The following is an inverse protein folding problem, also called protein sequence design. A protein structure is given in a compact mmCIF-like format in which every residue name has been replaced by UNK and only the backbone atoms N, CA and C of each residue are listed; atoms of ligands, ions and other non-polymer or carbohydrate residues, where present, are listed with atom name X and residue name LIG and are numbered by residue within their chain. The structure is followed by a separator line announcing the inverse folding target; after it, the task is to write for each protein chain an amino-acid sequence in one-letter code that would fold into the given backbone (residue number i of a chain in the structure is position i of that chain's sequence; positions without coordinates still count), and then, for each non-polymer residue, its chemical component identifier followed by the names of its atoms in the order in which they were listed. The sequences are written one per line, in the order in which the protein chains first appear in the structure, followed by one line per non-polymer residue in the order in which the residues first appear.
data_IF_526028347958
#
_entry.id   IF_526028347958
#
_cell.length_a   1.000
_cell.length_b   1.000
_cell.length_c   1.000
_cell.angle_alpha   90.00
_cell.angle_beta   90.00
_cell.angle_gamma   90.00
#
_symmetry.space_group_name_H-M   'P 1'
#
loop_
_entity.id
_entity.type
_entity.pdbx_description
1 polymer ?
#
# COMPACT_ATOMS: atom_id res chain seq x y z
N UNK A 1 -6.59 38.57 19.14
CA UNK A 1 -7.82 37.14 19.05
C UNK A 1 -8.08 36.81 17.84
N UNK A 2 -7.55 37.40 16.36
CA UNK A 2 -8.07 36.75 15.09
C UNK A 2 -6.71 36.28 14.45
N UNK A 3 -5.81 35.47 15.35
CA UNK A 3 -4.34 34.84 14.99
C UNK A 3 -4.09 33.52 15.16
N UNK A 4 -5.14 33.24 16.19
CA UNK A 4 -5.46 31.84 16.58
C UNK A 4 -6.32 31.05 15.80
N UNK A 5 -7.51 31.46 15.31
CA UNK A 5 -8.61 30.72 14.63
C UNK A 5 -8.48 30.57 12.68
N UNK A 6 -7.01 31.17 12.77
CA UNK A 6 -6.69 30.89 11.59
C UNK A 6 -5.73 29.90 11.30
N UNK A 7 -5.34 29.71 12.06
CA UNK A 7 -3.76 28.75 12.31
C UNK A 7 -4.60 27.26 12.74
N UNK A 8 -5.50 27.17 13.43
CA UNK A 8 -6.31 25.63 13.80
C UNK A 8 -6.95 25.57 12.30
N UNK A 9 -7.61 26.66 11.74
CA UNK A 9 -8.58 26.78 10.44
C UNK A 9 -7.94 25.75 9.35
N UNK A 10 -6.57 26.63 9.08
CA UNK A 10 -6.12 25.85 8.26
C UNK A 10 -5.23 24.46 8.40
N UNK A 11 -4.85 24.20 9.51
CA UNK A 11 -4.52 22.84 9.66
C UNK A 11 -5.60 21.74 9.71
N UNK A 12 -6.76 22.20 10.04
CA UNK A 12 -8.24 21.10 10.14
C UNK A 12 -8.98 21.20 8.91
N UNK A 13 -8.12 22.12 7.57
CA UNK A 13 -8.53 22.25 6.26
C UNK A 13 -7.58 21.55 5.46
N UNK A 14 -6.81 21.93 5.85
CA UNK A 14 -5.50 21.17 5.12
C UNK A 14 -5.52 19.86 5.45
N UNK A 15 -6.24 19.14 6.69
CA UNK A 15 -6.22 17.34 6.81
C UNK A 15 -7.66 16.74 6.44
N UNK A 16 -8.46 17.58 6.10
CA UNK A 16 -9.43 17.58 5.71
C UNK A 16 -9.35 17.20 4.05
N UNK A 17 -8.41 18.26 3.35
CA UNK A 17 -7.77 17.98 2.14
C UNK A 17 -7.16 16.62 2.05
N UNK A 18 -6.82 16.12 2.65
CA UNK A 18 -5.60 15.33 2.52
C UNK A 18 -6.63 13.66 2.88
N UNK A 19 -7.53 14.27 3.82
CA UNK A 19 -8.64 12.82 3.70
C UNK A 19 -9.36 12.83 2.62
N UNK A 20 -9.70 13.55 1.90
CA UNK A 20 -10.30 13.68 0.62
C UNK A 20 -9.40 13.06 -0.21
N UNK A 21 -8.08 12.87 -0.49
CA UNK A 21 -7.78 12.13 -1.37
C UNK A 21 -7.01 11.11 -1.10
N UNK A 22 -6.72 10.97 0.12
CA UNK A 22 -6.63 9.54 0.33
C UNK A 22 -8.00 8.72 0.15
N UNK A 23 -9.13 9.19 0.20
CA UNK A 23 -10.72 8.25 0.46
C UNK A 23 -10.86 8.63 -1.29
N UNK A 24 -10.83 9.47 -2.40
CA UNK A 24 -10.35 9.14 -3.77
C UNK A 24 -9.51 7.91 -4.36
N UNK A 25 -8.40 8.02 -3.31
CA UNK A 25 -7.19 7.09 -3.87
C UNK A 25 -7.81 5.43 -3.22
N UNK A 26 -8.29 5.43 -2.19
CA UNK A 26 -8.81 3.93 -1.72
C UNK A 26 -9.88 3.76 -2.61
N UNK A 27 -11.03 4.62 -3.32
CA UNK A 27 -12.16 4.40 -4.16
C UNK A 27 -11.58 4.11 -5.43
N UNK A 28 -10.48 4.64 -6.14
CA UNK A 28 -9.92 4.06 -7.11
C UNK A 28 -9.15 2.67 -6.89
N UNK A 29 -8.38 2.61 -6.15
CA UNK A 29 -7.99 1.18 -5.72
C UNK A 29 -9.05 0.16 -5.50
N UNK A 30 -9.93 0.29 -5.20
CA UNK A 30 -10.83 -0.85 -4.77
C UNK A 30 -12.03 -0.82 -6.16
N UNK A 31 -11.90 -0.11 -6.74
CA UNK A 31 -12.56 -0.30 -7.77
C UNK A 31 -11.92 -1.10 -9.40
N UNK A 32 -10.30 -0.93 -8.72
CA UNK A 32 -9.54 -1.91 -9.34
C UNK A 32 -9.44 -3.77 -8.69
N UNK A 33 -9.22 -3.78 -7.62
CA UNK A 33 -9.41 -5.06 -6.88
C UNK A 33 -10.97 -5.75 -7.18
N UNK A 34 -11.57 -4.60 -7.05
CA UNK A 34 -13.57 -5.13 -7.52
C UNK A 34 -13.64 -5.49 -8.87
N UNK A 35 -12.62 -5.30 -9.54
CA UNK A 35 -13.05 -5.44 -11.42
C UNK A 35 -12.55 -6.75 -11.34
N UNK A 36 -13.72 -7.38 -12.72
CA UNK A 36 -13.15 -8.74 -13.48
C UNK A 36 -11.87 -9.00 -13.25
N UNK A 37 -11.09 -8.19 -13.80
CA UNK A 37 -9.72 -8.08 -14.52
C UNK A 37 -9.02 -8.50 -13.37
N UNK A 38 -8.72 -8.33 -11.89
CA UNK A 38 -8.15 -8.74 -11.17
C UNK A 38 -8.35 -10.26 -10.84
N UNK A 39 -7.40 -10.93 -11.07
CA UNK A 39 -7.83 -12.63 -11.18
C UNK A 39 -7.89 -13.22 -9.54
N UNK A 40 -7.73 -12.78 -9.12
CA UNK A 40 -7.12 -13.58 -7.50
C UNK A 40 -8.00 -13.50 -6.80
N UNK A 41 -8.88 -14.80 -5.65
CA UNK A 41 -9.21 -14.23 -4.99
C UNK A 41 -8.37 -13.69 -3.50
N UNK A 42 -9.41 -12.81 -2.55
CA UNK A 42 -8.44 -12.03 -1.93
C UNK A 42 -9.86 -11.41 -0.59
N UNK A 43 -9.01 -11.74 0.67
CA UNK A 43 -9.64 -11.13 1.74
C UNK A 43 -9.45 -9.38 2.23
N UNK A 44 -8.38 -9.07 1.39
CA UNK A 44 -8.25 -7.48 2.21
C UNK A 44 -7.39 -7.10 0.73
N UNK A 45 -8.08 -6.45 0.09
CA UNK A 45 -7.55 -5.37 -0.92
C UNK A 45 -7.51 -4.10 -0.67
N UNK A 46 -6.93 -3.29 -0.05
CA UNK A 46 -6.96 -1.97 -0.49
C UNK A 46 -5.57 -0.50 -0.54
N UNK A 47 -5.64 0.30 -1.06
CA UNK A 47 -4.55 1.33 -1.18
C UNK A 47 -4.98 2.72 -0.37
N UNK A 48 -3.93 3.00 -0.09
CA UNK A 48 -4.02 3.92 1.20
C UNK A 48 -2.98 5.37 0.50
N UNK A 49 -2.88 6.63 1.09
CA UNK A 49 -1.97 7.64 0.78
C UNK A 49 -1.54 8.12 2.01
N UNK A 50 0.13 7.77 2.20
CA UNK A 50 0.94 8.34 3.47
C UNK A 50 0.94 10.14 3.59
N UNK A 51 -0.48 10.65 4.84
CA UNK A 51 -0.25 11.32 4.85
C UNK A 51 0.78 11.59 6.55
N UNK A 52 1.74 12.55 6.49
CA UNK A 52 2.02 13.10 7.66
C UNK A 52 1.79 14.03 7.88
N UNK A 53 1.25 14.73 9.63
CA UNK A 53 1.42 16.02 9.85
C UNK A 53 3.10 16.94 9.83
N UNK A 54 3.04 18.00 9.83
CA UNK A 54 4.60 18.80 10.17
C UNK A 54 5.11 18.01 11.57
N UNK A 55 3.99 18.04 12.13
CA UNK A 55 4.40 18.16 13.81
C UNK A 55 5.24 16.75 13.59
N UNK A 56 4.52 15.85 13.21
CA UNK A 56 5.05 14.33 13.62
C UNK A 56 6.63 14.42 12.87
N UNK A 57 6.76 14.99 11.42
CA UNK A 57 7.56 14.91 10.72
C UNK A 57 9.13 15.25 11.72
N UNK A 58 8.71 16.87 12.35
CA UNK A 58 9.65 17.29 13.07
C UNK A 58 10.04 16.48 14.17
N UNK A 59 9.38 15.52 15.04
CA UNK A 59 9.47 14.60 15.91
C UNK A 59 10.37 13.43 15.98
N UNK A 60 10.11 12.78 14.61
CA UNK A 60 10.26 11.29 13.85
C UNK A 60 10.87 11.27 12.71
N UNK A 61 11.31 12.41 11.86
CA UNK A 61 11.69 12.15 10.54
C UNK A 61 10.45 12.45 9.58
N UNK A 62 10.95 12.55 8.54
CA UNK A 62 9.89 12.21 7.40
C UNK A 62 10.36 10.65 6.80
N UNK A 63 8.80 10.07 6.88
CA UNK A 63 9.09 8.50 6.52
C UNK A 63 9.54 8.60 4.61
N UNK A 64 9.76 7.91 4.31
CA UNK A 64 10.44 7.60 2.81
C UNK A 64 9.72 7.99 1.55
N UNK A 65 8.19 7.84 2.13
CA UNK A 65 6.89 7.70 1.14
C UNK A 65 5.96 8.15 1.59
N UNK A 66 6.01 9.85 2.05
CA UNK A 66 5.15 9.92 2.61
C UNK A 66 4.89 11.93 2.17
N UNK A 67 3.21 12.25 2.16
CA UNK A 67 3.21 13.52 1.85
C UNK A 67 2.99 14.38 3.34
N UNK A 68 3.80 15.72 3.62
CA UNK A 68 3.02 16.37 5.01
C UNK A 68 1.98 17.22 4.25
N UNK A 69 0.96 16.96 5.44
CA UNK A 69 -0.47 17.55 5.10
C UNK A 69 -0.31 19.17 4.73
N UNK A 70 0.44 20.01 5.57
CA UNK A 70 0.87 20.96 5.31
C UNK A 70 0.95 21.77 3.85
N UNK A 71 2.36 20.75 3.34
CA UNK A 71 2.47 21.72 1.69
C UNK A 71 0.99 21.32 0.77
N UNK A 72 0.07 20.93 1.27
CA UNK A 72 -1.13 20.63 0.62
C UNK A 72 -1.95 22.33 0.71
N UNK A 73 -2.40 22.59 -0.47
CA UNK A 73 -3.13 23.46 -1.11
C UNK A 73 -4.66 23.32 -0.81
N UNK A 74 -5.62 24.36 -0.47
CA UNK A 74 -6.53 24.29 0.25
C UNK A 74 -7.27 24.22 -1.45
N UNK A 75 -8.56 23.40 -1.64
CA UNK A 75 -9.38 23.59 -2.92
C UNK A 75 -8.67 23.46 -4.10
N UNK A 76 -7.30 22.52 -4.13
CA UNK A 76 -6.95 22.32 -5.11
C UNK A 76 -7.39 20.48 -5.79
N UNK A 77 -7.24 20.74 -6.70
CA UNK A 77 -7.11 19.54 -7.03
C UNK A 77 -5.91 18.69 -7.29
N UNK A 78 -5.51 17.27 -6.97
CA UNK A 78 -4.75 16.57 -7.31
C UNK A 78 -4.65 15.59 -8.21
N UNK A 79 -3.64 15.13 -8.54
CA UNK A 79 -3.87 13.86 -9.60
C UNK A 79 -3.34 12.91 -9.14
N UNK A 80 -4.22 11.44 -8.81
CA UNK A 80 -4.18 10.53 -8.05
C UNK A 80 -2.94 9.60 -7.83
N UNK A 81 -2.62 9.67 -9.76
CA UNK A 81 -1.26 8.95 -10.06
C UNK A 81 0.25 9.93 -9.91
N UNK A 82 0.19 10.88 -9.31
CA UNK A 82 1.04 11.59 -8.46
C UNK A 82 1.42 11.50 -7.40
N UNK A 83 0.15 11.51 -6.60
CA UNK A 83 -0.01 11.23 -5.28
C UNK A 83 0.43 9.84 -5.19
N UNK A 84 0.11 8.94 -5.67
CA UNK A 84 0.16 7.39 -5.19
C UNK A 84 1.74 6.92 -5.76
N UNK A 85 2.44 7.68 -6.59
CA UNK A 85 3.93 7.57 -7.43
C UNK A 85 4.64 8.05 -6.14
N UNK A 86 4.03 9.48 -5.07
CA UNK A 86 5.14 9.57 -3.98
C UNK A 86 4.58 9.06 -2.42
N UNK A 87 3.31 8.47 -2.46
CA UNK A 87 2.79 7.97 -1.07
C UNK A 87 1.96 7.10 -1.10
N UNK A 88 1.94 6.33 -1.85
CA UNK A 88 0.77 5.07 -2.49
C UNK A 88 1.39 3.88 -1.64
N UNK A 89 0.43 3.35 -1.09
CA UNK A 89 0.63 2.24 -0.61
C UNK A 89 -0.47 1.07 -0.28
N UNK A 90 -0.08 0.10 -0.97
CA UNK A 90 -1.00 -0.93 -0.96
C UNK A 90 -0.70 -2.41 -0.14
N UNK A 91 -1.99 -2.51 0.42
CA UNK A 91 -2.13 -3.54 1.25
C UNK A 91 -3.44 -4.98 0.71
N UNK A 92 -2.54 -6.01 0.44
CA UNK A 92 -3.38 -7.28 -0.28
C UNK A 92 -3.03 -8.43 -0.12
N UNK A 93 -3.83 -9.16 0.58
CA UNK A 93 -3.98 -10.49 0.99
C UNK A 93 -4.84 -11.59 0.23
N UNK A 94 -3.75 -12.34 -0.94
CA UNK A 94 -4.29 -12.96 -1.81
C UNK A 94 -4.51 -14.66 -1.87
N UNK A 95 -5.43 -15.35 -1.73
CA UNK A 95 -5.54 -16.56 -1.77
C UNK A 95 -5.03 -17.30 -2.81
N UNK A 96 -3.98 -18.55 -2.73
CA UNK A 96 -4.07 -19.86 -3.84
C UNK A 96 -3.49 -20.57 -3.38
N UNK A 97 -3.92 -21.59 -4.23
CA UNK A 97 -3.53 -23.13 -3.80
C UNK A 97 -2.41 -23.37 -4.06
N UNK A 98 -1.70 -22.44 -4.43
CA UNK A 98 0.24 -22.15 -5.00
C UNK A 98 0.79 -21.04 -4.08
N UNK A 99 1.35 -21.58 -2.61
CA UNK A 99 2.02 -20.26 -2.22
C UNK A 99 3.57 -20.67 -2.17
N UNK A 100 4.10 -19.48 -3.45
CA UNK A 100 5.57 -20.03 -3.58
C UNK A 100 6.40 -18.30 -3.85
N UNK A 101 7.60 -18.52 -4.31
CA UNK A 101 7.98 -16.88 -4.47
C UNK A 101 7.78 -16.85 -6.07
N UNK A 102 7.50 -17.81 -6.96
CA UNK A 102 7.06 -17.18 -8.04
C UNK A 102 5.58 -16.66 -8.24
N UNK A 103 4.80 -17.81 -7.50
CA UNK A 103 3.25 -17.13 -7.48
C UNK A 103 3.34 -15.94 -7.05
N UNK A 104 3.60 -15.56 -6.09
CA UNK A 104 4.33 -14.12 -5.35
C UNK A 104 4.81 -12.62 -6.10
N UNK A 105 5.51 -13.66 -7.09
CA UNK A 105 6.60 -12.80 -8.17
C UNK A 105 5.14 -12.17 -9.12
N UNK A 106 4.82 -13.43 -9.74
CA UNK A 106 3.37 -13.66 -10.55
C UNK A 106 2.17 -12.50 -10.19
N UNK A 107 1.96 -12.76 -9.18
CA UNK A 107 0.84 -11.82 -8.15
C UNK A 107 1.07 -9.89 -8.84
N UNK A 108 2.23 -9.80 -8.00
CA UNK A 108 2.82 -8.31 -7.99
C UNK A 108 3.35 -7.98 -9.33
N UNK A 109 3.59 -8.28 -10.65
CA UNK A 109 4.06 -8.19 -11.53
C UNK A 109 2.55 -7.73 -12.05
N UNK A 110 1.10 -8.64 -12.10
CA UNK A 110 -0.37 -8.55 -12.43
C UNK A 110 -1.10 -7.50 -11.86
N UNK A 111 -0.59 -6.91 -9.92
CA UNK A 111 -0.66 -5.89 -9.63
C UNK A 111 -0.64 -4.70 -10.19
N UNK A 112 0.83 -4.85 -10.10
CA UNK A 112 1.31 -3.42 -11.17
C UNK A 112 0.31 -2.91 -12.34
N UNK A 113 0.55 -3.91 -13.25
CA UNK A 113 0.14 -3.96 -14.91
C UNK A 113 -1.34 -3.44 -14.67
N UNK A 114 -1.64 -4.01 -13.48
CA UNK A 114 -3.25 -3.69 -13.66
C UNK A 114 -3.47 -2.07 -12.92
N UNK A 115 -2.56 -1.50 -11.99
CA UNK A 115 -2.76 -0.48 -12.01
C UNK A 115 -2.58 0.90 -13.00
N UNK A 116 -1.53 0.29 -13.78
CA UNK A 116 -0.85 0.99 -14.74
C UNK A 116 -2.01 1.24 -15.79
N UNK A 117 -2.61 -0.01 -16.30
CA UNK A 117 -3.79 0.17 -17.35
C UNK A 117 -4.90 1.08 -17.04
N UNK A 118 -5.21 1.40 -15.54
CA UNK A 118 -6.16 2.29 -15.03
C UNK A 118 -5.88 3.55 -14.48
N UNK A 119 -4.50 4.19 -14.67
CA UNK A 119 -4.01 5.55 -14.68
C UNK A 119 -3.46 5.41 -12.94
N UNK A 120 -3.31 4.45 -12.25
CA UNK A 120 -3.59 4.51 -10.92
C UNK A 120 -1.90 3.89 -10.46
N UNK A 121 -1.45 4.52 -9.71
CA UNK A 121 -0.25 3.67 -9.33
C UNK A 121 0.17 4.30 -7.61
N UNK A 122 1.48 3.28 -6.91
CA UNK A 122 1.27 3.45 -5.82
C UNK A 122 3.08 3.76 -5.77
N UNK A 123 3.32 3.37 -4.43
CA UNK A 123 5.15 3.72 -4.03
C UNK A 123 5.30 2.50 -3.78
N UNK A 124 4.77 1.93 -2.68
CA UNK A 124 5.30 0.89 -1.91
C UNK A 124 3.89 -0.26 -2.01
N UNK A 125 4.09 -1.41 -1.53
CA UNK A 125 3.09 -2.90 -1.67
C UNK A 125 3.53 -3.67 -0.64
N UNK A 126 2.40 -4.25 0.69
CA UNK A 126 2.29 -5.18 1.28
C UNK A 126 1.44 -6.17 0.53
N UNK A 127 2.27 -7.30 0.19
CA UNK A 127 1.70 -8.45 0.09
C UNK A 127 1.69 -10.15 0.55
N UNK A 128 0.70 -10.31 0.85
CA UNK A 128 0.67 -11.79 1.50
C UNK A 128 -0.22 -12.73 0.60
N UNK A 129 0.75 -14.02 -0.02
CA UNK A 129 -0.13 -14.95 -0.45
C UNK A 129 0.15 -16.24 0.62
N UNK A 130 -1.23 -16.37 0.54
CA UNK A 130 -1.68 -17.50 1.80
C UNK A 130 -2.50 -18.83 0.91
N UNK A 131 -2.77 -19.65 1.52
CA UNK A 131 -3.49 -20.86 1.33
C UNK A 131 -4.83 -20.23 1.83
N UNK A 132 -6.18 -20.72 0.74
CA UNK A 132 -7.42 -20.66 1.31
C UNK A 132 -7.75 -21.06 2.37
N UNK A 133 -8.61 -20.10 2.99
CA UNK A 133 -9.64 -20.52 4.70
C UNK A 133 -10.04 -21.50 4.54
N UNK A 134 -10.16 -23.01 5.12
CA UNK A 134 -11.03 -24.04 4.96
C UNK A 134 -12.58 -23.56 5.25
N UNK A 135 -13.43 -24.15 4.56
CA UNK A 135 -14.49 -23.99 4.58
C UNK A 135 -15.24 -24.57 6.05
N UNK A 136 -14.60 -25.83 6.59
CA UNK A 136 -14.47 -26.31 8.08
C UNK A 136 -14.20 -25.96 9.24
N UNK A 137 -12.84 -24.36 8.97
CA UNK A 137 -12.65 -24.02 10.27
C UNK A 137 -11.46 -25.04 10.72
N UNK A 138 -10.99 -25.54 9.63
CA UNK A 138 -9.88 -26.90 10.21
C UNK A 138 -8.70 -25.69 9.80
N UNK A 139 -7.78 -25.87 11.28
CA UNK A 139 -6.31 -25.19 10.95
C UNK A 139 -5.78 -25.86 9.87
N UNK A 140 -5.24 -24.91 8.89
CA UNK A 140 -4.04 -25.26 7.77
C UNK A 140 -2.77 -24.65 8.08
N UNK A 141 -1.66 -25.79 7.56
CA UNK A 141 -0.31 -25.07 7.57
C UNK A 141 -0.20 -23.29 7.46
N UNK A 142 0.17 -22.60 8.75
CA UNK A 142 0.07 -20.76 8.56
C UNK A 142 1.02 -20.51 7.63
N UNK A 143 1.72 -21.65 6.65
CA UNK A 143 3.04 -20.88 5.96
C UNK A 143 1.94 -20.19 5.01
N UNK A 144 2.79 -19.22 4.46
CA UNK A 144 2.81 -17.89 3.26
C UNK A 144 4.07 -17.47 3.34
N UNK A 145 3.24 -16.57 1.85
CA UNK A 145 4.97 -15.92 1.49
C UNK A 145 4.65 -14.54 1.68
N UNK A 146 5.21 -13.60 2.63
CA UNK A 146 4.79 -11.95 2.16
C UNK A 146 6.41 -11.31 1.63
N UNK A 147 5.72 -9.92 1.19
CA UNK A 147 6.68 -9.10 0.68
C UNK A 147 5.92 -7.81 1.81
N UNK A 148 6.82 -6.93 2.16
CA UNK A 148 6.50 -5.95 3.28
C UNK A 148 7.32 -4.20 2.54
N UNK A 149 6.96 -3.22 2.39
CA UNK A 149 7.29 -2.38 2.00
C UNK A 149 8.08 -2.71 0.39
N UNK A 150 7.64 -3.27 -0.55
CA UNK A 150 8.14 -3.79 -1.65
C UNK A 150 7.41 -2.98 -2.58
N UNK A 151 9.01 -2.18 -3.08
CA UNK A 151 9.06 -0.34 -3.68
C UNK A 151 8.10 -1.44 -5.18
N UNK A 152 7.42 -0.13 -5.69
CA UNK A 152 6.87 -0.35 -7.29
C UNK A 152 7.70 -0.43 -8.52
N UNK A 153 9.23 0.20 -7.95
CA UNK A 153 10.24 0.13 -8.95
C UNK A 153 10.70 -1.37 -8.88
N UNK A 154 10.26 -1.63 -7.89
CA UNK A 154 11.22 -3.12 -7.86
C UNK A 154 10.50 -4.31 -8.51
N UNK A 155 9.61 -3.89 -8.71
CA UNK A 155 8.52 -4.78 -9.85
C UNK A 155 8.97 -4.74 -11.34
N UNK A 156 9.44 -5.84 -11.48
CA UNK A 156 9.71 -6.09 -13.01
C UNK A 156 10.23 -7.47 -13.17
N UNK A 157 10.26 -7.97 -14.84
CA UNK A 157 10.00 -9.35 -14.45
C UNK A 157 11.93 -9.71 -14.34
N UNK A 158 12.66 -9.09 -14.73
CA UNK A 158 14.26 -10.01 -14.57
C UNK A 158 14.49 -9.97 -12.82
N UNK A 159 14.85 -10.97 -13.08
CA UNK A 159 15.07 -11.73 -11.30
C UNK A 159 14.27 -11.27 -10.17
N UNK A 160 12.87 -11.16 -10.56
CA UNK A 160 11.76 -10.93 -10.00
C UNK A 160 11.33 -11.83 -8.87
N UNK A 161 11.50 -13.25 -9.31
CA UNK A 161 11.34 -14.43 -8.04
C UNK A 161 12.70 -14.28 -6.56
N UNK A 162 13.87 -13.47 -6.89
CA UNK A 162 14.60 -13.62 -6.26
C UNK A 162 14.70 -12.58 -5.32
N UNK A 163 14.20 -11.29 -5.83
CA UNK A 163 13.45 -9.88 -4.93
C UNK A 163 12.29 -10.19 -4.34
N UNK A 164 11.77 -10.99 -4.39
CA UNK A 164 10.20 -11.51 -3.59
C UNK A 164 11.27 -12.64 -2.58
N UNK A 165 11.89 -13.39 -2.93
CA UNK A 165 12.88 -14.25 -2.06
C UNK A 165 13.13 -13.21 -0.71
N UNK A 166 14.49 -12.74 -1.31
CA UNK A 166 15.39 -11.72 -0.18
C UNK A 166 14.20 -10.84 0.72
N UNK A 167 13.41 -10.79 0.09
CA UNK A 167 12.19 -9.69 0.86
C UNK A 167 11.69 -10.63 1.59
N UNK A 168 11.14 -12.09 1.00
CA UNK A 168 10.39 -12.31 2.55
C UNK A 168 11.46 -13.04 3.51
N UNK A 169 12.53 -13.16 3.18
CA UNK A 169 13.19 -13.51 4.25
C UNK A 169 13.59 -12.88 5.21
N UNK A 170 13.64 -11.69 4.52
CA UNK A 170 13.95 -10.14 5.94
C UNK A 170 12.86 -9.81 6.40
N UNK A 171 11.83 -9.93 5.99
CA UNK A 171 10.42 -9.58 6.59
C UNK A 171 10.19 -10.73 8.10
N UNK A 172 10.45 -12.04 7.48
CA UNK A 172 10.49 -13.02 8.22
C UNK A 172 11.82 -12.94 9.33
N UNK A 173 12.51 -12.39 9.12
CA UNK A 173 13.94 -12.36 9.96
C UNK A 173 13.07 -11.12 11.34
N UNK A 174 12.56 -9.97 10.71
CA UNK A 174 12.29 -8.76 11.25
C UNK A 174 11.20 -9.21 12.10
N UNK A 175 10.17 -9.79 12.18
CA UNK A 175 9.03 -10.35 12.82
C UNK A 175 10.02 -11.51 14.15
N UNK A 176 10.67 -12.48 13.55
CA UNK A 176 11.34 -13.05 14.43
C UNK A 176 12.21 -12.15 15.41
N UNK A 177 12.66 -11.40 15.45
CA UNK A 177 13.19 -10.58 16.12
C UNK A 177 12.56 -9.87 17.28
N UNK A 178 11.38 -9.39 16.84
CA UNK A 178 10.53 -8.39 17.58
C UNK A 178 9.55 -9.44 18.93
N UNK A 179 9.52 -10.75 18.30
CA UNK A 179 9.41 -11.49 19.27
C UNK A 179 10.24 -12.26 20.37
N UNK A 180 11.23 -11.86 20.44
CA UNK A 180 12.37 -12.68 21.12
C UNK A 180 12.85 -10.93 22.37
#
# INVERSE_FOLDING_TARGET
KIIYDTYESDVAEKGNTARRIGDEYRKAADKIFDSDAFPYESDICFGDIEFVPASYAENHGIPEYAIITNELELDKSYDLKEFGSKAGHLTVYVQSETVTAEKLAEVLLAIKDLFDKNGVTFYVIDCVLEYPKPEDGAQRDDFRMEVKDFLYSDIYEEEMVKRVTDNDEATKAYWQAEDE
#
